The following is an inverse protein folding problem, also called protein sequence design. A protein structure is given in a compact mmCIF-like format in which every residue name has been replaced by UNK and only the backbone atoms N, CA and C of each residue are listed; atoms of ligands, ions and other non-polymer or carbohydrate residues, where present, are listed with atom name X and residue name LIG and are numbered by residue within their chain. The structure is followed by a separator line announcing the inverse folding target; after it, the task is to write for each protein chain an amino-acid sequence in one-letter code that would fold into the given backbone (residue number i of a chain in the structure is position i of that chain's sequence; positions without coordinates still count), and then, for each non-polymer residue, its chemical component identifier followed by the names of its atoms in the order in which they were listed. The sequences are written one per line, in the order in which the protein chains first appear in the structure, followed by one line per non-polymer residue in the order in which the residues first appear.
data_IF_687433289876
#
_entry.id   IF_687433289876
#
_cell.length_a   1.000
_cell.length_b   1.000
_cell.length_c   1.000
_cell.angle_alpha   90.00
_cell.angle_beta   90.00
_cell.angle_gamma   90.00
#
_symmetry.space_group_name_H-M   'P 1'
#
loop_
_entity.id
_entity.type
_entity.pdbx_description
1 polymer ?
#
# COMPACT_ATOMS: atom_id res chain seq x y z
N UNK A 1 54.57 34.05 34.23
CA UNK A 1 52.98 34.63 34.66
C UNK A 1 51.87 34.17 33.21
N UNK A 2 51.58 33.24 33.28
CA UNK A 2 51.11 32.51 32.44
C UNK A 2 49.69 31.61 33.10
N UNK A 3 48.48 31.89 33.17
CA UNK A 3 47.66 32.70 34.01
C UNK A 3 46.62 31.84 34.41
N UNK A 4 46.48 32.36 35.60
CA UNK A 4 44.87 31.27 36.41
C UNK A 4 43.96 31.82 35.71
N UNK A 5 43.66 32.50 34.84
CA UNK A 5 43.10 32.99 34.03
C UNK A 5 42.83 31.72 32.73
N UNK A 6 43.67 31.19 32.43
CA UNK A 6 43.61 29.95 31.28
C UNK A 6 42.78 28.76 31.72
N UNK A 7 42.96 28.48 32.86
CA UNK A 7 41.97 27.18 33.68
C UNK A 7 40.69 27.43 33.67
N UNK A 8 40.38 28.98 33.91
CA UNK A 8 39.12 29.38 34.17
C UNK A 8 38.43 29.19 32.62
N UNK A 9 39.07 29.97 31.98
CA UNK A 9 38.56 29.60 30.50
C UNK A 9 38.59 28.28 30.02
N UNK A 10 39.00 27.60 30.22
CA UNK A 10 38.82 26.37 29.98
C UNK A 10 37.47 25.19 30.45
N UNK A 11 37.81 25.89 31.66
CA UNK A 11 36.47 25.38 32.30
C UNK A 11 35.28 26.09 32.40
N UNK A 12 34.43 27.17 31.07
CA UNK A 12 34.16 27.84 30.95
C UNK A 12 33.89 26.81 29.66
N UNK A 13 34.66 27.18 28.82
CA UNK A 13 34.52 26.89 27.33
C UNK A 13 34.15 25.24 27.18
N UNK A 14 34.74 24.24 27.89
CA UNK A 14 33.99 23.28 27.50
C UNK A 14 32.53 22.40 27.87
N UNK A 15 32.01 23.10 28.95
CA UNK A 15 30.67 22.78 29.41
C UNK A 15 30.04 23.71 28.41
N UNK A 16 30.33 24.84 27.52
CA UNK A 16 29.31 25.35 26.61
C UNK A 16 29.48 24.87 25.09
N UNK A 17 30.55 24.01 25.25
CA UNK A 17 30.89 23.23 24.12
C UNK A 17 30.27 22.08 24.42
N UNK A 18 29.57 21.32 25.28
CA UNK A 18 29.21 20.07 25.57
C UNK A 18 27.53 20.82 25.14
N UNK A 19 27.22 21.48 25.80
CA UNK A 19 25.63 21.92 26.26
C UNK A 19 25.45 22.28 24.17
N UNK A 20 26.31 23.15 23.87
CA UNK A 20 26.05 23.44 22.47
C UNK A 20 25.87 21.90 21.33
N UNK A 21 26.63 21.25 21.93
CA UNK A 21 26.90 19.62 21.21
C UNK A 21 25.74 19.12 21.54
N UNK A 22 24.95 19.19 22.96
CA UNK A 22 23.99 18.60 23.19
C UNK A 22 22.54 19.12 22.44
N UNK A 23 22.94 20.15 22.49
CA UNK A 23 21.36 21.13 21.84
C UNK A 23 21.17 20.95 20.21
N UNK A 24 22.11 20.51 19.57
CA UNK A 24 22.71 20.32 18.28
C UNK A 24 22.17 19.08 17.96
N UNK A 25 22.80 18.52 18.59
CA UNK A 25 22.86 16.68 18.47
C UNK A 25 21.68 16.07 19.00
N UNK A 26 21.23 16.49 20.09
CA UNK A 26 20.18 15.89 21.11
C UNK A 26 18.61 16.43 20.80
N UNK A 27 18.52 16.72 19.31
CA UNK A 27 16.86 16.77 18.60
C UNK A 27 17.08 16.34 17.29
N UNK A 28 17.79 15.15 17.25
CA UNK A 28 17.39 14.23 16.22
C UNK A 28 16.62 13.53 16.78
N UNK A 29 15.51 13.75 15.97
CA UNK A 29 14.33 12.94 16.17
C UNK A 29 14.29 11.80 15.84
N UNK A 30 14.05 10.49 15.97
CA UNK A 30 14.37 9.22 15.39
C UNK A 30 13.92 9.40 14.19
N UNK A 31 14.68 8.92 12.77
CA UNK A 31 14.57 9.28 12.11
C UNK A 31 12.94 7.78 11.67
N UNK A 32 12.16 8.19 11.35
CA UNK A 32 10.81 7.42 11.54
C UNK A 32 11.29 5.95 10.71
N UNK A 33 11.62 5.34 10.95
CA UNK A 33 11.45 4.48 10.53
C UNK A 33 10.79 3.85 9.28
N UNK A 34 10.66 4.19 7.99
CA UNK A 34 9.52 3.73 6.80
C UNK A 34 9.71 2.65 6.90
N UNK A 35 8.38 1.98 7.02
CA UNK A 35 8.13 0.62 7.02
C UNK A 35 8.22 -0.03 5.62
N UNK A 36 9.63 -0.40 5.02
CA UNK A 36 9.68 -1.29 3.97
C UNK A 36 9.02 -2.15 3.40
N UNK A 37 8.51 -2.52 2.69
CA UNK A 37 7.70 -3.62 1.58
C UNK A 37 8.08 -4.01 0.56
N UNK A 38 8.75 -5.35 0.94
CA UNK A 38 9.11 -5.75 -0.49
C UNK A 38 8.53 -7.43 -0.48
N UNK A 39 7.98 -7.14 -1.79
CA UNK A 39 7.03 -8.89 -2.07
C UNK A 39 6.80 -8.80 -3.20
N UNK A 40 6.06 -9.86 -3.65
CA UNK A 40 5.35 -10.42 -4.71
C UNK A 40 4.10 -10.89 -4.98
N UNK A 41 3.15 -10.67 -6.21
CA UNK A 41 1.99 -11.00 -6.15
C UNK A 41 1.48 -12.63 -6.45
N UNK A 42 0.72 -13.08 -5.75
CA UNK A 42 0.25 -14.57 -5.90
C UNK A 42 -1.28 -14.29 -6.76
N UNK A 43 -1.19 -14.64 -8.35
CA UNK A 43 -2.40 -14.31 -9.11
C UNK A 43 -3.09 -15.55 -9.41
N UNK A 44 -2.79 -16.93 -8.88
CA UNK A 44 -3.41 -17.99 -9.00
C UNK A 44 -4.75 -18.03 -8.60
N UNK A 45 -4.88 -18.82 -9.77
CA UNK A 45 -6.99 -18.97 -8.48
C UNK A 45 -7.13 -20.45 -7.66
N UNK A 46 -6.06 -20.76 -7.39
CA UNK A 46 -5.90 -22.35 -6.68
C UNK A 46 -5.10 -22.19 -5.08
N UNK A 47 -5.73 -22.48 -4.05
CA UNK A 47 -5.16 -22.35 -2.82
C UNK A 47 -3.57 -22.83 -2.30
N UNK A 48 -4.01 -24.29 -3.00
CA UNK A 48 -2.57 -24.58 -2.80
C UNK A 48 -1.28 -24.36 -3.38
N UNK A 49 -1.91 -24.23 -4.69
CA UNK A 49 -0.79 -22.94 -5.53
C UNK A 49 -0.31 -22.01 -4.87
N UNK A 50 -1.01 -21.40 -4.35
CA UNK A 50 -0.37 -19.74 -3.37
C UNK A 50 -0.06 -20.41 -2.44
N UNK A 51 -0.62 -21.31 -1.56
CA UNK A 51 0.17 -21.78 -0.38
C UNK A 51 1.38 -22.40 -0.30
N UNK A 52 1.96 -22.62 -1.28
CA UNK A 52 3.37 -23.54 -2.08
C UNK A 52 4.33 -22.41 -2.40
N UNK A 53 3.76 -21.54 -3.12
CA UNK A 53 4.08 -20.32 -3.80
C UNK A 53 4.81 -19.30 -2.42
N UNK A 54 3.96 -19.10 -1.75
CA UNK A 54 4.44 -18.19 -0.06
C UNK A 54 5.50 -19.10 0.45
N UNK A 55 5.48 -20.23 0.43
CA UNK A 55 5.92 -21.48 1.25
C UNK A 55 7.50 -20.93 0.67
N UNK A 56 7.61 -20.86 -1.10
CA UNK A 56 8.60 -20.90 -1.80
C UNK A 56 9.84 -19.20 -1.42
N UNK A 57 8.77 -18.39 -1.05
CA UNK A 57 8.94 -17.11 -1.28
C UNK A 57 9.49 -16.31 -0.06
N UNK A 58 8.66 -16.97 1.17
CA UNK A 58 8.18 -16.26 2.64
C UNK A 58 10.13 -16.39 3.22
N UNK A 59 11.02 -16.58 2.72
CA UNK A 59 12.33 -16.66 3.06
C UNK A 59 12.62 -15.17 2.95
N UNK A 60 12.22 -14.49 1.66
CA UNK A 60 12.94 -13.34 1.36
C UNK A 60 12.35 -12.11 1.06
N UNK A 61 10.83 -12.34 1.03
CA UNK A 61 9.90 -11.26 0.93
C UNK A 61 8.88 -11.40 2.64
N UNK A 62 8.45 -10.31 2.77
CA UNK A 62 8.13 -9.83 4.04
C UNK A 62 6.38 -9.06 3.23
N UNK A 63 6.05 -8.59 2.02
CA UNK A 63 4.78 -8.95 1.93
C UNK A 63 3.98 -9.56 0.46
N UNK A 64 2.91 -9.90 0.44
CA UNK A 64 2.27 -10.58 -1.01
C UNK A 64 1.21 -9.94 -1.15
N UNK A 65 1.23 -9.76 -2.78
CA UNK A 65 0.16 -9.31 -3.20
C UNK A 65 -0.82 -10.29 -3.23
N UNK A 66 -2.33 -10.32 -3.13
CA UNK A 66 -3.17 -11.43 -3.32
C UNK A 66 -3.96 -11.27 -4.53
N UNK A 67 -3.74 -11.49 -5.85
CA UNK A 67 -4.07 -10.72 -7.49
C UNK A 67 -5.13 -11.54 -7.91
N UNK A 68 -5.65 -12.59 -8.02
CA UNK A 68 -6.11 -13.67 -8.43
C UNK A 68 -8.39 -13.31 -8.35
N UNK A 69 -8.64 -12.96 -8.81
CA UNK A 69 -10.35 -12.78 -9.37
C UNK A 69 -10.83 -14.37 -8.98
N UNK A 70 -10.42 -15.38 -9.03
CA UNK A 70 -10.77 -17.07 -8.62
C UNK A 70 -10.31 -16.78 -6.86
N UNK A 71 -9.93 -16.45 -6.54
CA UNK A 71 -9.33 -15.97 -5.17
C UNK A 71 -10.05 -15.39 -4.49
N UNK A 72 -10.30 -13.59 -4.84
CA UNK A 72 -10.88 -12.25 -4.11
C UNK A 72 -12.32 -12.39 -3.90
N UNK A 73 -12.60 -12.91 -4.85
CA UNK A 73 -14.31 -13.11 -4.76
C UNK A 73 -14.85 -14.13 -4.19
N UNK A 74 -14.10 -15.34 -3.90
CA UNK A 74 -14.63 -16.74 -3.09
C UNK A 74 -13.57 -16.29 -1.79
N UNK A 75 -15.05 -16.19 -0.84
CA UNK A 75 -14.48 -15.67 0.49
C UNK A 75 -14.20 -16.72 1.47
N UNK A 76 -14.16 -18.07 1.12
CA UNK A 76 -13.66 -19.41 1.91
C UNK A 76 -12.02 -19.14 1.21
N UNK A 77 -12.02 -19.29 -0.10
CA UNK A 77 -10.75 -19.38 -0.41
C UNK A 77 -9.59 -17.95 0.20
N UNK A 78 -10.09 -17.06 -0.30
CA UNK A 78 -9.44 -15.37 0.11
C UNK A 78 -9.38 -15.63 1.83
N UNK A 79 -9.99 -15.93 2.84
CA UNK A 79 -9.89 -16.01 4.03
C UNK A 79 -8.54 -17.09 4.59
N UNK A 80 -8.60 -18.45 3.69
CA UNK A 80 -7.96 -19.51 3.90
C UNK A 80 -6.19 -19.17 3.13
N UNK A 81 -6.27 -18.06 2.41
CA UNK A 81 -5.10 -17.44 1.78
C UNK A 81 -4.46 -16.97 3.35
N UNK A 82 -5.00 -15.84 3.18
CA UNK A 82 -4.81 -14.66 4.17
C UNK A 82 -4.48 -15.40 5.72
N UNK A 83 -5.23 -16.24 6.09
CA UNK A 83 -4.95 -16.71 7.29
C UNK A 83 -3.46 -17.29 6.93
N UNK A 84 -2.93 -18.09 6.03
CA UNK A 84 -2.36 -18.71 6.03
C UNK A 84 -1.21 -17.27 5.18
N UNK A 85 -1.07 -16.29 5.06
CA UNK A 85 -0.10 -15.71 4.92
C UNK A 85 0.37 -15.19 5.92
N UNK A 86 -0.80 -14.72 6.88
CA UNK A 86 -0.67 -14.19 8.04
C UNK A 86 -0.09 -14.85 9.01
N UNK A 87 -0.31 -16.38 8.88
CA UNK A 87 0.32 -17.11 10.26
C UNK A 87 2.29 -17.35 9.83
N UNK A 88 2.32 -16.70 8.64
CA UNK A 88 3.95 -16.68 8.15
C UNK A 88 4.33 -15.55 8.74
N UNK A 89 3.52 -14.93 9.11
CA UNK A 89 3.90 -13.38 9.33
C UNK A 89 4.26 -12.21 8.16
N UNK A 90 3.59 -12.74 7.48
CA UNK A 90 3.67 -11.61 6.34
C UNK A 90 2.76 -10.65 6.73
N UNK A 91 3.15 -9.44 5.36
CA UNK A 91 1.96 -8.61 5.10
C UNK A 91 1.78 -8.57 3.94
N UNK A 92 0.37 -8.43 4.10
CA UNK A 92 -0.80 -8.28 2.30
C UNK A 92 -1.81 -7.49 2.24
N UNK A 93 -1.56 -7.24 1.36
CA UNK A 93 -2.89 -6.65 0.38
C UNK A 93 -4.06 -7.41 -0.66
N UNK A 94 -4.87 -7.26 -0.67
CA UNK A 94 -5.72 -8.11 -1.87
C UNK A 94 -6.40 -7.41 -3.14
N UNK A 95 -6.12 -8.35 -4.26
CA UNK A 95 -6.59 -7.37 -5.47
C UNK A 95 -8.60 -7.09 -5.61
N UNK A 96 -8.65 -5.48 -5.54
CA UNK A 96 -9.88 -5.27 -5.51
C UNK A 96 -9.87 -4.20 -7.25
N UNK A 97 -11.26 -5.15 -7.75
CA UNK A 97 -11.52 -4.45 -9.04
C UNK A 97 -13.16 -4.19 -9.20
N UNK A 98 -13.20 -2.27 -9.58
CA UNK A 98 -14.65 -2.84 -9.23
C UNK A 98 -15.83 -3.73 -10.29
N UNK A 99 -16.26 -4.06 -9.28
CA UNK A 99 -17.33 -4.93 -9.70
C UNK A 99 -19.15 -4.24 -10.01
N UNK A 100 -19.25 -5.09 -11.11
CA UNK A 100 -20.97 -4.16 -11.45
C UNK A 100 -22.34 -5.32 -10.74
N UNK A 101 -22.05 -6.16 -10.37
CA UNK A 101 -22.85 -6.80 -9.06
C UNK A 101 -23.14 -6.63 -7.93
N UNK A 102 -23.96 -6.05 -7.52
CA UNK A 102 -24.23 -5.57 -6.38
C UNK A 102 -24.18 -6.69 -5.37
N UNK A 103 -24.28 -7.77 -5.03
CA UNK A 103 -24.17 -9.00 -4.27
C UNK A 103 -22.75 -9.30 -3.72
N UNK A 104 -21.96 -9.72 -4.92
CA UNK A 104 -20.51 -9.68 -4.57
C UNK A 104 -20.12 -8.33 -4.27
N UNK A 105 -20.43 -7.37 -4.18
CA UNK A 105 -19.51 -6.28 -3.89
C UNK A 105 -19.63 -5.70 -1.90
N UNK A 106 -21.07 -6.08 -1.81
CA UNK A 106 -21.59 -5.84 -0.79
C UNK A 106 -20.43 -7.57 0.08
N UNK A 107 -20.49 -8.00 -0.41
CA UNK A 107 -19.89 -9.62 0.06
C UNK A 107 -18.59 -9.07 0.51
N UNK A 108 -17.59 -8.48 -0.83
CA UNK A 108 -15.92 -8.44 -0.81
C UNK A 108 -16.11 -6.74 0.48
N UNK A 109 -17.20 -5.72 0.62
CA UNK A 109 -16.90 -4.49 1.37
C UNK A 109 -17.33 -5.30 3.00
N UNK A 110 -18.11 -6.13 2.95
CA UNK A 110 -18.12 -6.84 4.13
C UNK A 110 -16.94 -7.32 4.79
N UNK A 111 -16.21 -8.24 4.04
CA UNK A 111 -15.14 -9.19 4.20
C UNK A 111 -13.78 -7.60 4.37
N UNK A 112 -13.73 -6.73 3.87
CA UNK A 112 -12.69 -6.05 4.62
C UNK A 112 -13.15 -5.23 5.27
N UNK A 113 -14.21 -5.06 5.48
CA UNK A 113 -14.27 -4.51 7.65
C UNK A 113 -14.12 -5.39 8.19
N UNK A 114 -13.93 -6.45 7.95
CA UNK A 114 -13.84 -7.67 8.93
C UNK A 114 -11.87 -8.28 8.97
N UNK A 115 -11.61 -7.53 7.90
CA UNK A 115 -10.16 -8.03 7.76
C UNK A 115 -9.49 -7.39 8.91
N UNK A 116 -9.45 -5.87 8.42
CA UNK A 116 -8.40 -4.89 9.63
C UNK A 116 -8.52 -5.53 10.69
N UNK A 117 -9.89 -5.34 11.87
CA UNK A 117 -9.99 -6.23 13.14
C UNK A 117 -9.03 -7.32 13.38
N UNK A 118 -9.07 -8.36 12.29
CA UNK A 118 -8.40 -9.96 12.10
C UNK A 118 -6.81 -10.05 12.42
N UNK A 119 -6.46 -9.08 10.86
CA UNK A 119 -5.24 -9.18 11.01
C UNK A 119 -4.67 -8.17 11.05
N UNK A 120 -5.04 -6.99 11.87
CA UNK A 120 -4.34 -5.90 11.90
C UNK A 120 -3.37 -4.72 10.75
N UNK A 121 -1.99 -4.78 11.38
CA UNK A 121 -1.12 -4.26 10.42
C UNK A 121 -1.16 -4.88 9.55
N UNK A 122 -1.05 -6.27 9.21
CA UNK A 122 -0.56 -7.61 8.37
C UNK A 122 -1.23 -6.86 7.62
N UNK A 123 -2.83 -6.56 7.29
CA UNK A 123 -3.31 -6.21 6.32
C UNK A 123 -3.45 -4.62 5.71
N UNK A 124 -3.10 -4.51 4.90
CA UNK A 124 -2.31 -3.33 4.37
C UNK A 124 -3.31 -2.67 3.45
N UNK A 125 -4.55 -3.18 2.79
CA UNK A 125 -5.25 -2.92 2.23
C UNK A 125 -5.55 -3.27 1.17
N UNK A 126 -6.09 -3.10 -0.07
CA UNK A 126 -6.36 -3.45 -1.52
C UNK A 126 -5.55 -2.79 -3.04
N UNK A 127 -5.05 -3.83 -3.60
CA UNK A 127 -4.59 -3.91 -4.83
C UNK A 127 -5.45 -3.07 -6.00
N UNK A 128 -5.92 -1.78 -5.67
CA UNK A 128 -7.24 -1.57 -6.94
C UNK A 128 -6.74 -0.96 -8.19
N UNK A 129 -7.94 -1.98 -9.12
CA UNK A 129 -7.82 -1.57 -10.69
C UNK A 129 -6.02 -1.55 -10.94
N UNK A 130 -6.40 -2.99 -11.31
CA UNK A 130 -4.68 -3.58 -11.99
C UNK A 130 -4.76 -2.76 -13.28
N UNK A 131 -3.53 -2.33 -13.29
CA UNK A 131 -2.15 -1.69 -14.66
C UNK A 131 -3.72 -0.77 -15.23
N UNK A 132 -4.25 0.28 -15.06
CA UNK A 132 -5.32 1.00 -15.49
C UNK A 132 -5.03 1.77 -16.59
N UNK A 133 -3.37 2.07 -16.92
CA UNK A 133 -3.28 2.41 -18.27
C UNK A 133 -2.79 1.94 -18.68
N UNK A 134 -2.26 0.43 -18.78
CA UNK A 134 -1.82 -0.63 -19.66
C UNK A 134 -3.33 -0.77 -20.31
N UNK A 135 -4.01 -1.08 -19.36
CA UNK A 135 -5.45 -1.58 -19.92
C UNK A 135 -6.11 -0.40 -20.46
N UNK A 136 -5.84 0.98 -20.68
CA UNK A 136 -6.24 1.99 -21.90
C UNK A 136 -5.33 1.76 -23.03
N UNK A 137 -4.33 1.40 -23.01
CA UNK A 137 -3.20 1.02 -24.19
C UNK A 137 -3.84 -0.15 -25.19
N UNK A 138 -4.07 -0.94 -24.22
CA UNK A 138 -4.44 -2.28 -24.53
C UNK A 138 -5.90 -2.65 -25.45
N UNK A 139 -6.10 -1.25 -24.95
CA UNK A 139 -7.47 -1.41 -25.17
C UNK A 139 -8.84 -2.03 -24.61
N UNK A 140 -8.81 -2.86 -23.49
CA UNK A 140 -8.99 -3.78 -22.70
C UNK A 140 -10.74 -3.72 -22.32
N UNK A 141 -11.00 -4.59 -21.62
CA UNK A 141 -12.60 -4.32 -21.54
C UNK A 141 -13.32 -3.52 -20.34
N UNK A 142 -12.47 -3.26 -19.50
CA UNK A 142 -12.25 -2.58 -18.57
C UNK A 142 -10.81 -1.75 -18.60
N UNK A 143 -11.21 -0.18 -18.91
CA UNK A 143 -10.42 0.82 -18.94
C UNK A 143 -10.96 2.08 -18.39
N UNK A 144 -10.19 2.76 -17.32
CA UNK A 144 -10.26 4.30 -17.21
C UNK A 144 -11.24 4.95 -18.14
N UNK A 145 -10.63 5.21 -19.22
CA UNK A 145 -11.52 6.29 -20.01
C UNK A 145 -12.21 4.99 -21.01
N UNK A 146 -13.34 4.94 -20.80
CA UNK A 146 -14.70 4.24 -21.41
C UNK A 146 -15.15 4.88 -22.81
N UNK A 147 -15.33 6.28 -22.82
CA UNK A 147 -15.82 7.51 -23.85
C UNK A 147 -15.03 7.31 -25.13
N UNK A 148 -15.88 6.99 -26.28
CA UNK A 148 -15.47 6.87 -27.65
C UNK A 148 -15.45 8.10 -28.08
N UNK A 149 -16.02 9.18 -27.46
CA UNK A 149 -15.80 10.52 -27.87
C UNK A 149 -14.98 11.35 -27.30
N UNK A 150 -14.16 10.38 -26.42
CA UNK A 150 -12.85 11.23 -25.75
C UNK A 150 -11.62 11.54 -26.57
N UNK A 151 -11.57 12.51 -27.01
CA UNK A 151 -10.19 13.31 -27.86
C UNK A 151 -9.91 14.17 -27.06
N UNK A 152 -8.46 14.81 -27.39
CA UNK A 152 -7.59 15.29 -26.74
C UNK A 152 -7.01 16.20 -27.65
N UNK A 153 -6.54 17.63 -27.87
CA UNK A 153 -5.95 18.07 -28.28
C UNK A 153 -4.76 17.96 -28.32
N UNK A 154 -4.26 17.37 -27.59
CA UNK A 154 -2.69 17.19 -27.01
C UNK A 154 -2.16 16.05 -26.24
N UNK A 155 -1.13 15.99 -26.11
CA UNK A 155 -0.81 15.32 -24.57
C UNK A 155 -1.19 15.55 -23.98
N UNK A 156 -0.57 17.24 -23.06
CA UNK A 156 -0.86 17.61 -21.80
C UNK A 156 -2.52 17.15 -21.53
N UNK A 157 -3.18 17.82 -21.94
CA UNK A 157 -4.70 17.41 -21.81
C UNK A 157 -5.14 15.96 -22.03
N UNK A 158 -5.00 15.14 -22.84
CA UNK A 158 -4.79 13.62 -22.86
C UNK A 158 -4.57 13.08 -21.28
N UNK A 159 -2.87 13.36 -20.95
CA UNK A 159 -2.50 13.11 -19.61
C UNK A 159 -3.56 13.38 -18.41
N UNK A 160 -4.05 15.15 -18.69
CA UNK A 160 -4.96 15.41 -17.56
C UNK A 160 -6.26 14.69 -17.45
N UNK A 161 -6.82 14.49 -18.39
CA UNK A 161 -8.42 13.60 -18.28
C UNK A 161 -7.71 12.31 -17.79
N UNK A 162 -6.58 11.62 -18.54
CA UNK A 162 -7.01 10.14 -17.69
C UNK A 162 -6.17 10.38 -16.14
N UNK A 163 -5.66 11.15 -15.79
CA UNK A 163 -5.21 11.86 -14.30
C UNK A 163 -7.04 12.01 -13.79
N UNK A 164 -7.41 12.59 -14.31
CA UNK A 164 -9.08 13.12 -13.69
C UNK A 164 -9.90 11.98 -13.59
N UNK A 165 -9.93 11.27 -14.93
CA UNK A 165 -10.72 9.94 -14.71
C UNK A 165 -9.96 8.74 -14.06
N UNK A 166 -9.09 8.45 -13.67
CA UNK A 166 -8.25 7.47 -12.81
C UNK A 166 -8.77 8.28 -11.48
N UNK A 167 -8.98 9.54 -10.93
CA UNK A 167 -9.18 9.99 -10.04
C UNK A 167 -10.46 9.46 -9.56
N UNK A 168 -11.21 10.06 -10.55
CA UNK A 168 -12.69 9.67 -9.64
C UNK A 168 -13.21 8.09 -9.91
N UNK A 169 -12.16 7.27 -10.78
CA UNK A 169 -12.50 5.77 -10.94
C UNK A 169 -12.30 5.13 -9.75
N UNK A 170 -11.61 5.70 -8.87
CA UNK A 170 -10.55 5.20 -7.86
C UNK A 170 -11.56 5.65 -6.34
N UNK A 171 -12.06 7.17 -6.68
CA UNK A 171 -12.85 7.58 -5.43
C UNK A 171 -14.00 6.78 -5.51
N UNK A 172 -14.43 6.62 -6.70
CA UNK A 172 -15.83 5.41 -6.98
C UNK A 172 -15.85 4.04 -6.29
N UNK A 173 -14.28 3.67 -6.33
CA UNK A 173 -14.35 2.07 -5.84
C UNK A 173 -14.07 2.49 -4.13
N UNK A 174 -13.69 3.85 -3.50
CA UNK A 174 -13.05 3.53 -2.26
C UNK A 174 -14.11 4.09 -1.48
N UNK A 175 -15.26 5.49 -1.95
CA UNK A 175 -16.62 5.65 -1.59
C UNK A 175 -17.41 4.89 -2.22
N UNK A 176 -17.81 4.64 -2.78
CA UNK A 176 -19.14 3.85 -3.23
C UNK A 176 -19.07 2.24 -2.90
N UNK A 177 -18.34 1.55 -3.46
CA UNK A 177 -18.18 0.29 -3.34
C UNK A 177 -17.51 0.04 -1.80
N UNK A 178 -16.44 0.65 -1.77
CA UNK A 178 -16.03 0.17 -0.10
C UNK A 178 -16.15 1.07 1.31
N UNK A 179 -17.73 1.97 0.69
CA UNK A 179 -17.91 2.87 1.85
C UNK A 179 -17.50 3.62 3.08
N UNK A 180 -16.89 4.15 1.93
CA UNK A 180 -15.51 5.39 2.54
C UNK A 180 -14.73 4.52 3.43
N UNK A 181 -14.25 3.54 3.32
CA UNK A 181 -13.39 3.11 4.23
C UNK A 181 -11.94 3.73 4.51
N UNK A 182 -11.16 3.59 5.39
CA UNK A 182 -9.90 4.58 5.63
C UNK A 182 -8.85 3.46 5.37
N UNK A 183 -8.59 2.73 3.95
CA UNK A 183 -7.96 1.72 3.44
C UNK A 183 -6.41 2.23 1.96
N UNK A 184 -5.73 2.08 2.92
CA UNK A 184 -4.69 2.41 1.70
C UNK A 184 -4.76 1.35 0.37
N UNK A 185 -4.69 2.24 -0.91
CA UNK A 185 -5.23 1.75 -2.08
C UNK A 185 -3.72 1.80 -2.23
N UNK A 186 -3.37 0.56 -3.35
CA UNK A 186 -2.29 0.51 -4.03
C UNK A 186 -2.81 -0.17 -5.54
N UNK A 187 -1.47 0.23 -6.47
CA UNK A 187 -2.37 0.35 -7.93
C UNK A 187 -0.68 -0.50 -8.86
#
# INVERSE_FOLDING_TARGET
MKPKYFWITIAILIPLLIISLFLTFGSFDEPSEADVFVGVTAAYDNVEEIKLFVDEVSSYVNTIGIGSTGITFDVAKLDDVCQYVYDKGLYFMIYAHPINDIAALAIQYQWVINAKPRWGKQFLGLYAIDEPAGRQLDNASIKVVKNEDWFADNYAEAADKYVNETFIYLHHLIEDQMGGLDLTIYT
#
